data_IF_214146861847
#
_entry.id   IF_214146861847
#
_cell.length_a   1.000
_cell.length_b   1.000
_cell.length_c   1.000
_cell.angle_alpha   90.00
_cell.angle_beta   90.00
_cell.angle_gamma   90.00
#
_symmetry.space_group_name_H-M   'P 1'
#
loop_
_entity.id
_entity.type
_entity.pdbx_description
1 polymer ?
#
# COMPACT_ATOMS: atom_id res chain seq x y z
N UNK A 1 -9.48 -5.77 -3.40
CA UNK A 1 -8.09 -6.73 -2.72
C UNK A 1 -8.42 -7.56 -1.81
N UNK A 2 -8.76 -8.61 -1.32
CA UNK A 2 -8.63 -8.81 0.08
C UNK A 2 -7.50 -9.04 0.75
N UNK A 3 -7.11 -8.85 2.45
CA UNK A 3 -6.24 -8.71 3.18
C UNK A 3 -6.75 -9.32 4.34
N UNK A 4 -6.22 -9.63 5.73
CA UNK A 4 -6.63 -10.11 6.50
C UNK A 4 -7.17 -8.91 7.31
N UNK A 5 -6.80 -8.06 6.98
CA UNK A 5 -6.71 -6.80 7.67
C UNK A 5 -8.26 -6.19 7.52
N UNK A 6 -8.51 -6.60 6.10
CA UNK A 6 -9.74 -6.11 5.46
C UNK A 6 -9.84 -5.86 4.01
N UNK A 7 -10.80 -5.56 3.45
CA UNK A 7 -11.31 -5.15 2.08
C UNK A 7 -10.22 -3.60 1.60
N UNK A 8 -9.22 -4.11 0.77
CA UNK A 8 -8.66 -2.86 0.03
C UNK A 8 -9.41 -2.41 -1.27
N UNK A 9 -9.80 -1.48 -1.35
CA UNK A 9 -10.47 -0.79 -2.26
C UNK A 9 -9.52 -0.04 -2.91
N UNK A 10 -9.39 0.19 -4.70
CA UNK A 10 -8.70 0.69 -5.52
C UNK A 10 -9.66 2.04 -5.22
N UNK A 11 -8.06 2.99 -5.69
CA UNK A 11 -8.92 5.04 -5.74
C UNK A 11 -8.57 5.25 -6.54
N UNK A 12 -7.13 5.12 -6.81
CA UNK A 12 -6.49 5.81 -7.74
C UNK A 12 -5.07 5.03 -8.79
N UNK A 13 -4.85 5.63 -9.66
CA UNK A 13 -3.57 5.08 -10.67
C UNK A 13 -3.14 5.76 -10.96
N UNK A 14 -1.60 5.62 -10.76
CA UNK A 14 -0.58 6.50 -11.54
C UNK A 14 0.84 5.69 -12.03
N UNK A 15 -0.03 5.98 -13.77
CA UNK A 15 1.32 5.52 -14.73
C UNK A 15 2.54 5.97 -14.59
N UNK A 16 2.80 6.78 -14.65
CA UNK A 16 4.32 7.05 -15.11
C UNK A 16 5.32 6.96 -13.64
N UNK A 17 4.66 6.56 -12.46
CA UNK A 17 5.32 5.68 -11.55
C UNK A 17 5.29 4.04 -11.09
N UNK A 18 4.16 3.86 -12.20
CA UNK A 18 3.60 1.99 -12.15
C UNK A 18 3.01 2.14 -10.55
N UNK A 19 2.28 2.93 -9.85
CA UNK A 19 1.82 2.27 -8.42
C UNK A 19 0.22 2.41 -8.46
N UNK A 20 -0.53 2.03 -7.78
CA UNK A 20 -1.85 1.99 -7.81
C UNK A 20 -2.26 2.08 -6.12
N UNK A 21 -3.13 3.08 -6.23
CA UNK A 21 -3.29 3.60 -4.70
C UNK A 21 -4.46 2.67 -4.11
N UNK A 22 -4.84 2.58 -3.21
CA UNK A 22 -5.57 1.58 -2.47
C UNK A 22 -5.88 2.21 -1.41
N UNK A 23 -7.14 1.61 -0.67
CA UNK A 23 -7.55 2.20 0.68
C UNK A 23 -8.49 1.06 1.56
N UNK A 24 -8.56 1.08 2.52
CA UNK A 24 -9.19 0.02 3.23
C UNK A 24 -10.68 0.62 3.10
N UNK A 25 -11.78 -0.20 3.06
CA UNK A 25 -13.04 -0.02 3.36
C UNK A 25 -13.07 0.42 4.99
N UNK A 26 -12.47 0.34 5.57
CA UNK A 26 -12.82 0.58 7.19
C UNK A 26 -12.32 1.46 7.34
N UNK A 27 -10.99 2.02 6.52
CA UNK A 27 -10.25 2.99 6.79
C UNK A 27 -10.27 4.10 5.65
N UNK A 28 -11.44 4.65 5.05
CA UNK A 28 -11.29 5.29 3.88
C UNK A 28 -10.91 6.61 3.81
N UNK A 29 -9.52 7.05 3.03
CA UNK A 29 -9.00 8.33 3.54
C UNK A 29 -7.56 8.03 3.73
N UNK A 30 -6.92 6.79 4.36
CA UNK A 30 -5.73 6.03 4.01
C UNK A 30 -5.32 5.52 3.29
N UNK A 31 -4.40 6.15 1.92
CA UNK A 31 -4.16 6.35 0.88
C UNK A 31 -2.93 5.28 0.51
N UNK A 32 -3.16 4.25 0.14
CA UNK A 32 -1.48 3.15 -0.02
C UNK A 32 -1.10 3.25 -0.97
N UNK A 33 0.64 3.64 -1.52
CA UNK A 33 0.62 3.42 -2.99
C UNK A 33 1.69 2.06 -2.89
N UNK A 34 0.66 1.35 -4.23
CA UNK A 34 1.25 -0.09 -4.55
C UNK A 34 2.05 -0.36 -5.53
N UNK A 35 3.11 -0.52 -5.86
CA UNK A 35 3.36 -0.95 -6.96
C UNK A 35 2.76 -1.86 -7.48
N UNK A 36 3.19 -1.81 -9.01
CA UNK A 36 2.11 -3.00 -9.71
C UNK A 36 2.76 -3.98 -9.82
N UNK A 37 3.68 -4.62 -9.62
CA UNK A 37 4.66 -5.75 -9.63
C UNK A 37 3.80 -6.12 -7.84
N UNK A 38 3.87 -5.95 -6.73
CA UNK A 38 3.11 -6.11 -5.84
C UNK A 38 1.67 -6.17 -5.33
N UNK A 39 1.17 -5.29 -6.33
CA UNK A 39 -0.49 -5.47 -6.86
C UNK A 39 -0.43 -6.71 -7.54
N UNK A 40 0.08 -6.99 -8.47
CA UNK A 40 0.46 -8.41 -9.07
C UNK A 40 0.49 -9.33 -8.24
N UNK A 41 1.27 -9.43 -7.44
CA UNK A 41 2.32 -10.45 -6.26
C UNK A 41 0.58 -10.76 -5.57
N UNK A 42 0.13 -9.69 -4.71
CA UNK A 42 -1.15 -9.89 -3.61
C UNK A 42 -2.43 -10.30 -4.64
N UNK A 43 -3.09 -9.69 -5.97
CA UNK A 43 -3.66 -10.49 -6.88
C UNK A 43 -3.78 -12.14 -6.91
N UNK A 44 -2.29 -12.76 -7.08
CA UNK A 44 -2.36 -14.01 -7.17
C UNK A 44 -2.01 -14.96 -6.24
N UNK A 45 -1.37 -13.99 -4.83
CA UNK A 45 -1.92 -14.74 -3.53
C UNK A 45 -3.66 -14.95 -3.43
N UNK A 46 -4.47 -14.14 -3.28
CA UNK A 46 -5.72 -13.97 -3.53
C UNK A 46 -6.42 -14.83 -4.17
N UNK A 47 -5.91 -15.38 -5.53
CA UNK A 47 -6.39 -16.39 -6.39
C UNK A 47 -6.34 -17.56 -5.93
N UNK A 48 -4.97 -17.74 -5.08
CA UNK A 48 -4.42 -18.98 -4.47
C UNK A 48 -5.29 -18.83 -2.96
N UNK A 49 -6.44 -18.24 -2.61
CA UNK A 49 -6.73 -18.35 -1.14
C UNK A 49 -5.35 -17.74 -0.31
N UNK A 50 -4.45 -17.00 -0.85
CA UNK A 50 -3.78 -16.71 0.15
C UNK A 50 -3.73 -15.35 0.36
N UNK A 51 -4.22 -14.74 1.47
CA UNK A 51 -4.53 -13.42 2.31
C UNK A 51 -3.18 -12.80 2.93
N UNK A 52 -2.58 -11.45 2.09
CA UNK A 52 -1.68 -11.40 2.94
C UNK A 52 -2.33 -10.53 4.39
N UNK A 53 -1.52 -10.62 5.47
CA UNK A 53 -1.63 -10.22 6.68
C UNK A 53 -2.21 -8.47 6.30
N UNK A 54 -1.61 -7.62 5.86
CA UNK A 54 -2.04 -5.92 5.48
C UNK A 54 -0.99 -5.79 4.37
N UNK A 55 -2.24 -4.87 3.59
CA UNK A 55 -2.02 -4.28 2.41
C UNK A 55 -0.09 -3.42 2.25
N UNK A 56 0.05 -2.60 3.45
CA UNK A 56 0.90 -2.02 4.29
C UNK A 56 2.51 -2.25 3.50
N UNK A 57 2.21 -3.81 4.16
CA UNK A 57 3.53 -4.51 3.88
C UNK A 57 4.05 -4.28 2.15
N UNK A 58 2.90 -4.16 1.72
CA UNK A 58 3.13 -4.18 0.11
C UNK A 58 2.94 -2.95 -0.82
N UNK A 59 3.23 -1.73 0.12
CA UNK A 59 2.80 -0.63 -0.22
C UNK A 59 4.61 0.17 0.19
N UNK A 60 4.93 0.83 -0.76
CA UNK A 60 5.71 1.59 -0.59
C UNK A 60 5.33 3.03 -0.01
N UNK A 61 4.60 3.71 0.06
CA UNK A 61 3.99 5.08 0.40
C UNK A 61 2.36 4.70 0.80
N UNK A 62 2.39 5.80 2.34
CA UNK A 62 1.12 5.84 3.10
C UNK A 62 0.72 7.28 3.15
N UNK A 63 0.20 7.72 2.44
CA UNK A 63 -0.97 9.05 2.25
C UNK A 63 -2.28 9.28 3.26
N UNK A 64 -2.23 9.51 4.31
CA UNK A 64 -2.83 9.67 5.38
C UNK A 64 -3.77 10.96 4.81
N UNK A 65 -4.91 10.91 4.10
CA UNK A 65 -5.43 12.25 3.45
C UNK A 65 -6.68 13.36 4.75
N UNK A 66 -6.10 12.78 6.29
CA UNK A 66 -6.71 13.42 7.12
C UNK A 66 -5.06 14.38 7.62
N UNK A 67 -4.22 13.95 7.27
CA UNK A 67 -2.95 14.67 7.66
C UNK A 67 -2.39 15.51 6.52
N UNK A 68 -2.70 15.74 5.47
CA UNK A 68 -1.82 16.79 4.89
C UNK A 68 -0.96 18.08 6.00
N UNK A 69 -0.11 17.42 6.47
CA UNK A 69 1.07 18.53 7.38
C UNK A 69 2.12 17.55 7.62
N UNK A 70 2.08 16.28 7.44
CA UNK A 70 3.79 15.75 8.39
C UNK A 70 3.81 14.82 7.03
N UNK A 71 4.91 14.81 6.42
CA UNK A 71 5.84 14.35 5.89
C UNK A 71 6.97 13.46 6.42
N UNK A 72 6.74 12.45 6.61
CA UNK A 72 7.69 11.51 7.17
C UNK A 72 7.36 10.18 6.18
N UNK A 73 8.54 10.37 4.91
CA UNK A 73 8.91 9.34 4.44
C UNK A 73 9.50 8.42 5.22
N UNK A 74 9.26 7.01 5.04
CA UNK A 74 9.45 6.01 5.61
C UNK A 74 11.39 6.12 4.90
N UNK A 75 12.08 7.04 5.11
CA UNK A 75 13.57 6.93 4.65
C UNK A 75 14.16 6.01 5.85
N UNK A 76 14.25 4.72 4.94
CA UNK A 76 15.31 3.57 5.59
C UNK A 76 16.57 4.00 5.72
N UNK A 77 17.07 4.64 6.60
CA UNK A 77 18.16 5.25 7.67
C UNK A 77 19.05 4.06 8.09
N UNK A 78 18.99 3.14 7.35
CA UNK A 78 19.77 1.61 7.60
C UNK A 78 21.71 1.98 6.45
N UNK A 79 22.20 2.69 6.87
CA UNK A 79 23.53 2.71 6.74
C UNK A 79 24.28 3.23 7.97
N UNK A 80 24.45 2.69 9.24
CA UNK A 80 25.63 1.59 9.68
C UNK A 80 27.05 2.55 9.58
N UNK A 81 27.60 2.84 11.04
CA UNK A 81 28.71 3.72 11.16
C UNK A 81 30.06 3.04 10.34
N UNK A 82 30.60 4.13 10.07
CA UNK A 82 32.00 4.37 10.39
C UNK A 82 32.55 5.39 10.73
#
# INVERSE_FOLDING_TARGET
>A
MKTKKGLATHVKSDIFKNLMWYSYTNSPGNLMAVPIDNVAKVQKMNKNNQFPDNLEDFAISLENKMEDDRVVGKDDISKLAD
#
